data_IF_454529131556
#
_entry.id   IF_454529131556
#
_cell.length_a   1.000
_cell.length_b   1.000
_cell.length_c   1.000
_cell.angle_alpha   90.00
_cell.angle_beta   90.00
_cell.angle_gamma   90.00
#
_symmetry.space_group_name_H-M   'P 1'
#
loop_
_entity.id
_entity.type
_entity.pdbx_description
1 polymer ?
#
# COMPACT_ATOMS: atom_id res chain seq x y z
N UNK A 1 -2.36 20.31 -13.20
CA UNK A 1 -1.86 19.36 -12.44
C UNK A 1 -1.11 18.62 -13.40
N UNK A 2 0.09 18.00 -13.38
CA UNK A 2 0.94 17.13 -14.17
C UNK A 2 1.60 16.36 -13.47
N UNK A 3 2.03 15.16 -13.73
CA UNK A 3 2.91 13.94 -13.37
C UNK A 3 3.88 13.36 -14.16
N UNK A 4 4.84 12.74 -13.50
CA UNK A 4 5.91 12.40 -14.41
C UNK A 4 6.87 11.49 -13.53
N UNK A 5 7.11 10.44 -14.08
CA UNK A 5 7.52 9.13 -13.46
C UNK A 5 9.29 9.21 -14.07
N UNK A 6 10.05 9.25 -12.91
CA UNK A 6 11.20 8.63 -13.40
C UNK A 6 11.95 7.60 -12.50
N UNK A 7 13.15 6.96 -13.04
CA UNK A 7 13.29 6.04 -12.24
C UNK A 7 14.55 5.42 -12.16
N UNK A 8 15.61 4.84 -11.49
CA UNK A 8 16.93 4.49 -11.97
C UNK A 8 17.19 2.81 -10.82
N UNK A 9 17.78 2.07 -11.63
CA UNK A 9 18.49 0.90 -11.19
C UNK A 9 20.36 0.72 -10.96
N UNK A 10 20.55 2.01 -11.27
CA UNK A 10 22.04 2.40 -10.42
C UNK A 10 22.27 1.70 -9.56
N UNK A 11 23.42 1.05 -9.41
CA UNK A 11 23.55 0.54 -7.98
C UNK A 11 24.32 1.38 -6.93
N UNK A 12 24.66 2.54 -7.11
CA UNK A 12 25.27 3.49 -6.62
C UNK A 12 24.06 4.17 -5.98
N UNK A 13 23.78 4.28 -4.89
CA UNK A 13 22.55 4.96 -4.15
C UNK A 13 22.01 6.42 -4.70
N UNK A 14 23.59 7.28 -4.45
CA UNK A 14 23.18 8.65 -5.00
C UNK A 14 22.85 9.25 -6.23
N UNK A 15 23.60 8.56 -7.45
CA UNK A 15 23.27 8.14 -8.68
C UNK A 15 21.79 7.99 -8.91
N UNK A 16 21.21 6.77 -8.68
CA UNK A 16 19.92 6.24 -8.47
C UNK A 16 18.89 7.85 -8.31
N UNK A 17 19.46 7.91 -7.02
CA UNK A 17 18.30 9.21 -6.50
C UNK A 17 18.30 10.10 -7.47
N UNK A 18 19.96 10.68 -7.92
CA UNK A 18 19.96 11.37 -8.67
C UNK A 18 19.21 11.45 -10.24
N UNK A 19 19.47 10.27 -10.62
CA UNK A 19 19.16 9.79 -11.86
C UNK A 19 17.44 9.91 -11.91
N UNK A 20 16.90 9.57 -10.89
CA UNK A 20 15.46 9.45 -11.05
C UNK A 20 14.58 10.54 -10.38
N UNK A 21 15.08 11.58 -10.07
CA UNK A 21 14.79 12.72 -9.87
C UNK A 21 14.82 13.35 -11.26
N UNK A 22 16.30 13.40 -11.97
CA UNK A 22 16.40 14.22 -13.08
C UNK A 22 15.17 13.63 -14.21
N UNK A 23 15.21 12.27 -14.46
CA UNK A 23 14.17 11.88 -15.30
C UNK A 23 12.08 12.32 -14.78
N UNK A 24 12.20 12.27 -13.17
CA UNK A 24 11.06 12.97 -12.75
C UNK A 24 11.03 14.36 -13.27
N UNK A 25 11.76 15.09 -14.02
CA UNK A 25 11.61 16.73 -13.56
C UNK A 25 11.25 17.33 -12.54
N UNK A 26 11.75 16.63 -11.25
CA UNK A 26 11.71 17.22 -10.14
C UNK A 26 12.13 18.57 -9.72
N UNK A 27 13.19 19.40 -10.14
CA UNK A 27 13.30 20.68 -10.30
C UNK A 27 11.77 21.45 -10.54
N UNK A 28 10.72 21.10 -11.05
CA UNK A 28 9.92 21.98 -11.48
C UNK A 28 8.36 21.31 -10.55
N UNK A 29 8.74 20.13 -9.68
CA UNK A 29 7.60 19.69 -9.07
C UNK A 29 7.43 20.22 -7.86
N UNK A 30 6.18 20.53 -6.40
CA UNK A 30 6.27 20.33 -5.74
C UNK A 30 6.50 19.73 -4.57
N UNK A 31 6.05 18.04 -5.05
CA UNK A 31 6.13 16.79 -4.55
C UNK A 31 7.04 15.83 -5.57
N UNK A 32 7.37 15.09 -4.54
CA UNK A 32 7.93 13.36 -5.28
C UNK A 32 7.77 12.56 -4.16
N UNK A 33 7.07 11.23 -5.07
CA UNK A 33 6.31 10.23 -4.14
C UNK A 33 7.43 8.94 -4.81
N UNK A 34 8.40 8.84 -3.40
CA UNK A 34 9.86 7.89 -3.79
C UNK A 34 9.69 6.55 -3.36
N UNK A 35 9.70 5.75 -3.94
CA UNK A 35 10.04 4.07 -3.70
C UNK A 35 11.38 3.45 -3.79
N UNK A 36 11.58 3.12 -2.58
CA UNK A 36 13.45 2.66 -3.27
C UNK A 36 13.34 0.92 -2.70
N UNK A 37 14.27 0.17 -3.14
CA UNK A 37 15.05 -1.16 -2.39
C UNK A 37 14.88 -0.54 -1.24
N UNK A 38 14.85 -1.47 -0.33
CA UNK A 38 15.63 -1.64 0.99
C UNK A 38 16.86 -2.28 1.07
N UNK A 39 17.49 -2.38 -0.34
CA UNK A 39 19.21 -3.19 0.57
C UNK A 39 19.53 -1.85 -0.05
N UNK A 40 19.22 -0.54 -0.74
CA UNK A 40 20.30 0.42 -0.93
C UNK A 40 19.92 1.63 0.00
N UNK A 41 20.97 2.56 0.24
CA UNK A 41 21.01 3.13 1.54
C UNK A 41 19.78 4.47 0.90
N UNK A 42 19.02 4.31 1.63
CA UNK A 42 18.37 5.46 1.43
C UNK A 42 18.82 7.00 2.15
N UNK A 43 19.64 7.18 2.63
CA UNK A 43 20.12 8.28 2.74
C UNK A 43 20.84 9.21 1.48
N UNK A 44 21.59 8.65 0.65
CA UNK A 44 22.72 8.66 -0.14
C UNK A 44 21.79 8.48 -1.28
N UNK A 45 20.20 7.57 -1.43
CA UNK A 45 19.16 8.32 -2.65
C UNK A 45 18.84 9.67 -2.31
N UNK A 46 18.10 10.04 -1.07
CA UNK A 46 17.99 11.36 -0.87
C UNK A 46 18.55 12.71 -1.21
N UNK A 47 19.84 12.35 -0.77
CA UNK A 47 21.23 12.69 -1.36
C UNK A 47 21.33 13.34 -2.77
N UNK A 48 21.10 12.34 -3.13
CA UNK A 48 21.28 12.37 -4.69
C UNK A 48 19.95 13.22 -4.96
N UNK A 49 18.82 12.65 -4.48
CA UNK A 49 17.66 13.35 -4.97
C UNK A 49 18.04 14.92 -4.95
N UNK A 50 18.50 15.35 -3.37
CA UNK A 50 18.82 16.99 -3.50
C UNK A 50 19.63 17.66 -3.65
N UNK A 51 20.26 16.83 -4.85
CA UNK A 51 21.52 17.49 -5.44
C UNK A 51 20.45 18.15 -6.64
N UNK A 52 19.68 17.39 -6.57
CA UNK A 52 18.89 17.86 -7.93
C UNK A 52 17.37 18.88 -7.99
N UNK A 53 16.78 18.93 -6.73
CA UNK A 53 15.86 19.34 -6.45
C UNK A 53 15.73 19.67 -4.93
N UNK A 54 14.22 20.76 -4.75
CA UNK A 54 14.23 20.82 -2.88
C UNK A 54 12.71 21.19 -3.02
N UNK A 55 12.00 20.03 -3.93
CA UNK A 55 10.63 19.26 -3.85
C UNK A 55 10.23 18.71 -2.48
N UNK A 56 9.38 18.48 -1.71
CA UNK A 56 8.74 17.66 -0.86
C UNK A 56 9.11 16.15 -1.49
N UNK A 57 10.10 15.24 0.03
CA UNK A 57 9.89 13.99 -0.90
C UNK A 57 9.31 13.19 0.21
N UNK A 58 8.32 12.09 -0.06
CA UNK A 58 7.78 11.54 0.80
C UNK A 58 7.51 9.70 0.14
N UNK A 59 7.85 8.65 0.79
CA UNK A 59 7.47 7.69 0.42
C UNK A 59 8.14 6.42 1.65
N UNK A 60 8.27 5.13 1.19
CA UNK A 60 8.83 4.25 1.50
C UNK A 60 9.65 2.85 0.94
N UNK A 61 10.64 2.04 1.08
CA UNK A 61 10.96 0.86 0.38
C UNK A 61 10.02 0.04 -0.10
N UNK A 62 9.43 -0.58 -1.49
CA UNK A 62 8.90 -1.15 -1.70
C UNK A 62 9.64 -2.78 -1.70
N UNK A 63 8.64 -3.91 -1.26
CA UNK A 63 8.85 -5.21 -1.36
C UNK A 63 9.11 -5.60 -2.88
N UNK A 64 10.34 -5.58 -2.96
CA UNK A 64 11.23 -6.35 -4.18
C UNK A 64 11.09 -6.06 -5.20
N UNK A 65 10.56 -4.99 -5.71
CA UNK A 65 10.10 -4.09 -6.93
C UNK A 65 9.58 -2.81 -7.17
N UNK A 66 9.73 -2.49 -8.51
CA UNK A 66 8.60 -1.33 -8.42
C UNK A 66 8.32 -1.76 -9.98
N UNK A 67 7.43 -0.86 -10.91
CA UNK A 67 7.13 -1.51 -12.31
C UNK A 67 6.88 0.38 -12.52
N UNK A 68 7.62 0.58 -13.90
CA UNK A 68 7.49 1.91 -14.77
C UNK A 68 7.33 1.70 -16.07
N UNK A 69 7.34 2.60 -16.71
CA UNK A 69 7.95 2.41 -18.17
C UNK A 69 9.05 2.09 -18.43
N UNK A 70 9.88 2.12 -17.89
CA UNK A 70 11.10 1.43 -17.84
C UNK A 70 11.02 -0.16 -17.90
N UNK A 71 10.42 -0.79 -16.97
CA UNK A 71 10.32 -2.26 -16.88
C UNK A 71 9.62 -2.60 -15.70
N UNK A 72 9.93 -4.13 -15.43
CA UNK A 72 9.95 -4.73 -13.82
C UNK A 72 11.14 -4.22 -13.36
N UNK A 73 11.58 -3.42 -12.38
CA UNK A 73 12.37 -3.28 -11.54
C UNK A 73 12.79 -3.71 -10.06
N UNK A 74 14.06 -4.80 -9.99
CA UNK A 74 14.09 -5.47 -8.92
C UNK A 74 15.07 -5.08 -8.13
N UNK A 75 15.31 -5.85 -7.05
CA UNK A 75 15.75 -5.80 -6.20
C UNK A 75 16.66 -6.49 -5.75
N UNK A 76 17.80 -6.99 -7.19
CA UNK A 76 19.09 -7.59 -7.18
C UNK A 76 20.28 -6.81 -7.33
N UNK A 77 19.40 -5.85 -8.10
CA UNK A 77 20.69 -4.64 -8.05
C UNK A 77 20.73 -2.97 -6.96
N UNK A 78 18.63 -3.24 -6.92
CA UNK A 78 18.12 -1.93 -6.33
C UNK A 78 17.63 -1.65 -7.42
N UNK A 79 17.07 -0.14 -6.73
CA UNK A 79 16.08 0.68 -7.33
C UNK A 79 15.53 1.80 -7.27
N UNK A 80 15.20 3.01 -7.50
CA UNK A 80 14.14 4.50 -7.00
C UNK A 80 13.52 4.06 -7.90
N UNK A 81 12.65 4.48 -7.59
CA UNK A 81 11.38 5.55 -8.10
C UNK A 81 10.29 6.40 -7.64
N UNK A 82 10.33 7.65 -8.31
CA UNK A 82 9.56 8.34 -8.56
C UNK A 82 8.74 9.25 -8.64
N UNK A 83 7.06 9.33 -8.53
CA UNK A 83 6.30 9.99 -9.20
C UNK A 83 6.31 11.36 -8.96
N UNK A 84 6.52 12.27 -9.60
CA UNK A 84 6.68 13.84 -9.22
C UNK A 84 5.18 14.65 -9.66
N UNK A 85 4.71 15.36 -8.44
CA UNK A 85 3.51 16.38 -9.15
C UNK A 85 4.41 17.71 -9.36
N UNK A 86 4.06 18.18 -10.33
CA UNK A 86 4.50 19.60 -10.91
C UNK A 86 3.85 20.84 -10.00
N UNK A 87 4.51 21.82 -9.93
CA UNK A 87 4.43 23.21 -9.17
C UNK A 87 3.02 23.46 -9.79
N UNK A 88 2.82 23.96 -11.09
CA UNK A 88 2.21 24.30 -11.35
C UNK A 88 0.13 23.38 -10.74
N UNK A 89 -0.43 24.07 -10.77
CA UNK A 89 -1.62 23.45 -10.01
C UNK A 89 -1.88 22.40 -9.40
N UNK A 90 -0.54 22.31 -8.37
CA UNK A 90 -0.29 21.42 -7.12
C UNK A 90 0.05 22.31 -6.28
N UNK A 91 -0.51 22.56 -4.62
CA UNK A 91 -0.34 22.40 -3.81
C UNK A 91 -0.22 21.48 -2.99
N UNK A 92 0.55 21.21 -2.08
CA UNK A 92 1.18 20.51 -0.83
C UNK A 92 0.90 20.68 0.44
N UNK A 93 1.03 20.19 1.55
CA UNK A 93 1.55 20.51 2.84
C UNK A 93 1.69 18.86 3.09
N UNK A 94 3.23 19.23 4.14
CA UNK A 94 3.98 17.90 4.31
C UNK A 94 4.22 17.57 5.38
N UNK A 95 3.89 16.77 6.08
CA UNK A 95 4.82 15.92 7.55
C UNK A 95 4.78 14.58 8.12
N UNK A 96 5.85 14.56 8.29
CA UNK A 96 6.08 12.91 8.57
C UNK A 96 7.45 13.02 10.29
N UNK A 97 7.12 11.98 10.73
CA UNK A 97 8.04 12.01 11.88
C UNK A 97 7.90 10.08 12.23
N UNK A 98 9.32 9.94 12.94
CA UNK A 98 9.43 8.63 13.21
C UNK A 98 8.58 8.90 14.96
N UNK A 99 8.13 7.34 15.29
CA UNK A 99 6.46 6.96 16.75
C UNK A 99 7.91 6.64 17.75
N UNK A 100 7.78 7.58 18.75
CA UNK A 100 8.67 6.55 20.07
C UNK A 100 7.71 5.59 20.31
N UNK A 101 8.36 4.14 20.96
CA UNK A 101 7.83 3.03 22.10
C UNK A 101 6.69 4.09 22.68
N UNK A 102 5.45 3.48 22.92
CA UNK A 102 4.40 3.82 23.70
C UNK A 102 3.62 4.98 23.19
N UNK A 103 4.07 5.81 22.31
CA UNK A 103 3.42 7.13 21.29
C UNK A 103 2.08 6.07 21.08
N UNK A 104 0.95 6.87 20.86
CA UNK A 104 -0.22 7.03 20.25
C UNK A 104 0.04 7.09 18.76
N UNK A 105 -0.50 6.12 17.90
CA UNK A 105 -0.23 6.21 16.04
C UNK A 105 -1.51 7.42 15.82
N UNK A 106 -2.66 7.22 16.39
CA UNK A 106 -3.96 8.04 16.27
C UNK A 106 -3.26 9.46 16.65
N UNK A 107 -2.71 9.96 17.63
CA UNK A 107 -2.10 11.06 18.48
C UNK A 107 -1.25 12.01 17.25
N UNK A 108 -0.15 10.65 16.56
CA UNK A 108 0.84 11.31 15.51
C UNK A 108 -0.24 11.66 14.27
N UNK A 109 -1.21 10.57 13.97
CA UNK A 109 -1.78 11.61 12.71
C UNK A 109 -2.38 12.57 12.48
N UNK A 110 -3.03 13.11 13.68
CA UNK A 110 -3.74 14.34 14.43
C UNK A 110 -2.18 15.60 14.25
N UNK A 111 -1.43 15.46 15.18
CA UNK A 111 -0.52 16.07 15.03
C UNK A 111 0.16 16.50 13.57
N UNK A 112 0.62 15.58 12.59
CA UNK A 112 1.10 15.40 11.10
C UNK A 112 0.10 16.19 10.68
N UNK A 113 -1.33 15.79 10.36
CA UNK A 113 -2.42 16.49 9.44
C UNK A 113 -2.62 18.03 10.01
N UNK A 114 -1.97 18.81 11.14
CA UNK A 114 -2.00 20.00 11.56
C UNK A 114 -0.99 20.54 11.11
N UNK A 115 0.58 19.84 11.40
CA UNK A 115 1.72 20.40 10.52
C UNK A 115 1.25 20.94 8.82
N UNK A 116 1.00 19.46 8.18
CA UNK A 116 0.57 19.51 6.98
C UNK A 116 -0.48 20.53 6.56
N UNK A 117 -1.56 20.19 6.90
CA UNK A 117 -2.49 21.61 6.84
C UNK A 117 -2.03 23.08 6.78
N UNK A 118 -1.26 23.39 8.42
CA UNK A 118 -0.66 24.80 8.17
C UNK A 118 0.20 25.36 7.45
N UNK A 119 0.90 23.99 6.34
CA UNK A 119 1.81 24.63 5.28
C UNK A 119 1.08 24.49 3.50
N UNK A 120 -0.31 23.62 3.34
CA UNK A 120 -1.05 23.69 2.82
C UNK A 120 -1.97 24.85 2.68
N UNK A 121 -2.20 25.58 4.18
CA UNK A 121 -2.73 26.97 3.97
C UNK A 121 -4.19 26.88 3.38
N UNK A 122 -5.04 25.61 3.01
CA UNK A 122 -6.25 25.34 2.47
C UNK A 122 -7.00 24.17 3.17
N UNK A 123 -8.08 23.82 2.58
CA UNK A 123 -9.03 22.12 2.68
C UNK A 123 -8.67 21.64 1.83
N UNK A 124 -7.82 20.28 2.04
CA UNK A 124 -7.20 19.54 1.25
C UNK A 124 -7.82 18.60 0.18
N UNK A 125 -8.01 18.48 -1.04
CA UNK A 125 -8.64 17.21 -1.51
C UNK A 125 -8.59 15.74 -1.23
N UNK A 126 -7.74 15.40 -1.01
CA UNK A 126 -7.18 13.87 -0.91
C UNK A 126 -5.47 13.82 -0.47
N UNK A 127 -5.38 12.87 0.36
CA UNK A 127 -4.25 12.45 1.15
C UNK A 127 -3.38 11.61 0.61
N UNK A 128 -1.98 11.17 0.18
CA UNK A 128 -0.85 10.74 0.74
C UNK A 128 -0.35 9.78 1.69
N UNK A 129 -0.22 8.78 1.94
CA UNK A 129 -0.04 8.39 3.34
C UNK A 129 1.27 7.17 3.02
N UNK A 130 2.28 7.18 3.95
CA UNK A 130 2.67 5.71 3.99
C UNK A 130 3.74 6.01 5.75
N UNK A 131 3.30 4.85 6.14
CA UNK A 131 3.50 4.38 7.25
C UNK A 131 4.34 2.78 7.67
N UNK A 132 4.75 2.91 8.87
CA UNK A 132 5.15 1.18 9.20
C UNK A 132 4.08 0.86 9.54
N UNK A 133 4.01 -0.66 9.16
CA UNK A 133 3.45 -1.59 9.37
C UNK A 133 2.71 -1.97 10.94
N UNK A 134 1.15 -2.35 11.10
CA UNK A 134 0.53 -2.58 12.57
C UNK A 134 -0.18 -1.80 12.86
N UNK A 135 -0.03 -0.11 12.88
CA UNK A 135 -1.01 0.63 13.14
C UNK A 135 -1.67 1.90 11.95
N UNK A 136 -1.59 1.37 10.98
CA UNK A 136 -1.94 2.03 9.79
C UNK A 136 -3.37 3.01 9.75
N UNK A 137 -4.54 1.94 10.37
CA UNK A 137 -5.81 2.54 10.48
C UNK A 137 -5.96 3.86 11.97
N UNK A 138 -5.02 3.55 12.56
CA UNK A 138 -4.89 4.75 13.80
C UNK A 138 -4.06 6.13 13.09
N UNK A 139 -3.50 5.74 12.20
CA UNK A 139 -2.69 7.14 11.73
C UNK A 139 -3.65 7.54 10.94
N UNK A 140 -4.57 7.15 9.63
CA UNK A 140 -5.89 7.05 9.26
C UNK A 140 -6.87 7.82 9.87
N UNK A 141 -7.09 7.13 11.03
CA UNK A 141 -7.81 8.15 11.82
C UNK A 141 -7.82 9.12 12.66
N UNK A 142 -6.10 9.43 12.73
CA UNK A 142 -6.16 11.10 13.68
C UNK A 142 -5.69 11.48 12.42
N UNK A 143 -5.43 11.14 11.62
CA UNK A 143 -5.74 12.06 10.52
C UNK A 143 -6.51 12.74 9.74
N UNK A 144 -7.94 12.38 9.82
CA UNK A 144 -9.06 12.50 9.70
C UNK A 144 -9.61 12.95 10.61
N UNK A 145 -9.64 13.04 11.89
CA UNK A 145 -10.04 13.62 12.95
C UNK A 145 -9.74 15.21 12.71
N UNK A 146 -8.47 15.63 12.10
CA UNK A 146 -8.18 16.90 11.51
C UNK A 146 -8.61 18.01 10.33
N UNK A 147 -8.70 16.42 9.47
CA UNK A 147 -8.88 17.38 7.96
C UNK A 147 -10.27 16.58 7.47
N UNK A 148 -11.27 15.42 8.61
CA UNK A 148 -12.05 15.31 8.02
C UNK A 148 -12.41 13.94 7.30
N UNK A 149 -13.02 13.40 6.68
CA UNK A 149 -13.61 12.24 5.69
C UNK A 149 -12.88 12.86 4.28
N UNK A 150 -11.81 12.84 3.78
CA UNK A 150 -11.37 13.06 2.26
C UNK A 150 -10.49 11.56 1.85
N UNK A 151 -10.80 11.34 0.49
CA UNK A 151 -9.80 9.53 -0.03
C UNK A 151 -8.19 9.99 0.88
N UNK A 152 -8.04 9.23 0.75
CA UNK A 152 -6.27 8.44 0.76
C UNK A 152 -6.08 7.83 0.06
N UNK A 153 -4.89 7.32 -0.10
CA UNK A 153 -3.81 6.23 -1.41
C UNK A 153 -2.61 6.57 -0.46
N UNK A 154 -2.07 5.22 -1.01
CA UNK A 154 -0.52 5.03 -0.72
C UNK A 154 -0.44 3.42 -0.19
N UNK A 155 0.58 2.79 0.90
CA UNK A 155 0.69 1.70 1.67
C UNK A 155 2.04 2.06 2.49
N UNK A 156 1.82 1.03 3.57
CA UNK A 156 2.57 0.81 4.92
C UNK A 156 3.68 0.51 3.97
N UNK A 157 5.43 0.65 4.76
CA UNK A 157 6.78 0.47 3.98
C UNK A 157 6.88 -0.85 4.05
N UNK A 158 8.02 -1.32 2.64
CA UNK A 158 7.66 -3.31 2.70
C UNK A 158 9.30 -3.34 2.86
N UNK A 159 9.84 -4.30 2.99
CA UNK A 159 10.71 -5.19 3.26
C UNK A 159 10.79 -6.21 1.99
N UNK A 160 11.61 -6.82 1.85
CA UNK A 160 12.16 -7.89 0.75
C UNK A 160 11.49 -9.96 1.44
N UNK A 161 11.52 -9.50 2.74
CA UNK A 161 11.77 -11.01 3.28
C UNK A 161 10.62 -10.52 4.61
N UNK A 162 10.15 -9.69 4.69
CA UNK A 162 9.55 -9.76 5.82
C UNK A 162 10.09 -10.06 7.61
N UNK A 163 11.50 -9.27 7.40
CA UNK A 163 12.41 -8.79 8.70
C UNK A 163 12.22 -7.97 9.41
N UNK A 164 11.56 -6.50 8.91
CA UNK A 164 11.32 -5.51 9.26
C UNK A 164 12.51 -4.52 8.95
N UNK A 165 12.96 -4.46 7.60
CA UNK A 165 13.87 -3.73 7.15
C UNK A 165 13.51 -2.77 6.04
N UNK A 166 12.80 -2.57 6.49
CA UNK A 166 12.07 -1.46 5.70
C UNK A 166 12.83 0.16 6.37
N UNK A 167 11.79 1.64 5.38
CA UNK A 167 12.39 2.45 5.83
C UNK A 167 10.98 3.65 5.02
N UNK A 168 10.70 4.03 6.03
CA UNK A 168 10.11 5.31 5.65
C UNK A 168 10.77 6.60 5.39
N UNK A 169 10.37 7.25 4.09
CA UNK A 169 11.62 8.80 4.07
C UNK A 169 10.16 9.81 3.99
N UNK A 170 10.43 11.14 4.53
CA UNK A 170 9.71 12.37 4.73
C UNK A 170 10.84 13.41 5.01
N UNK A 171 11.34 14.07 3.39
CA UNK A 171 12.26 14.98 3.02
C UNK A 171 13.64 14.18 3.86
N UNK A 172 14.45 14.91 4.44
CA UNK A 172 15.83 14.57 4.37
C UNK A 172 15.63 13.21 5.95
N UNK A 173 14.97 12.64 6.22
CA UNK A 173 14.15 12.10 7.34
C UNK A 173 13.77 11.16 6.82
N UNK A 174 14.48 9.58 7.69
CA UNK A 174 14.29 8.24 7.46
C UNK A 174 14.35 7.11 8.83
N UNK A 175 13.35 6.74 8.78
CA UNK A 175 12.83 6.22 9.97
C UNK A 175 12.59 4.72 9.62
N UNK A 176 12.34 4.02 10.79
CA UNK A 176 11.64 2.42 10.52
C UNK A 176 10.35 2.35 11.11
N UNK A 177 9.84 2.94 11.81
CA UNK A 177 8.69 2.93 13.00
C UNK A 177 8.73 4.31 12.67
N UNK A 178 7.09 5.00 12.44
CA UNK A 178 6.22 6.20 12.55
C UNK A 178 5.42 6.36 10.79
N UNK A 179 5.10 7.61 11.29
CA UNK A 179 4.23 8.09 9.13
C UNK A 179 4.82 9.02 8.51
N UNK A 180 4.36 9.63 7.67
CA UNK A 180 4.61 10.80 6.98
C UNK A 180 3.74 10.46 5.72
N UNK A 181 2.85 11.72 5.81
CA UNK A 181 1.67 12.02 5.03
C UNK A 181 1.31 13.42 4.11
N UNK A 182 1.71 13.81 3.13
CA UNK A 182 1.49 14.63 1.90
C UNK A 182 -0.05 14.97 2.11
N UNK A 183 -0.96 15.92 2.46
CA UNK A 183 -1.69 16.38 1.65
C UNK A 183 -1.82 17.34 0.71
N UNK A 184 -2.97 17.23 0.07
CA UNK A 184 -3.12 17.60 -1.60
C UNK A 184 -4.59 18.83 -2.01
N UNK A 185 -3.91 19.49 -2.41
CA UNK A 185 -4.83 20.15 -3.22
C UNK A 185 -4.46 20.55 -5.31
N UNK A 186 -4.97 20.25 -5.52
CA UNK A 186 -5.07 20.17 -7.29
C UNK A 186 -5.70 21.09 -8.21
N UNK A 187 -5.27 21.33 -9.53
CA UNK A 187 -6.32 21.53 -10.32
C UNK A 187 -6.63 20.40 -11.06
N UNK A 188 -7.20 19.51 -10.86
CA UNK A 188 -7.45 18.30 -11.78
C UNK A 188 -8.36 17.72 -10.95
N UNK A 189 -8.22 16.22 -11.06
CA UNK A 189 -9.32 14.45 -10.50
C UNK A 189 -8.33 13.52 -10.26
N UNK A 190 -8.59 13.16 -9.01
CA UNK A 190 -7.84 12.34 -8.34
C UNK A 190 -9.49 11.35 -8.46
N UNK A 191 -9.14 10.14 -8.82
CA UNK A 191 -9.83 8.87 -8.32
C UNK A 191 -9.03 7.60 -8.00
N UNK A 192 -9.89 6.91 -7.01
CA UNK A 192 -8.83 5.68 -6.32
C UNK A 192 -9.79 4.65 -6.35
N UNK A 193 -9.35 3.16 -6.43
CA UNK A 193 -10.41 1.99 -6.23
C UNK A 193 -9.27 1.65 -5.23
N UNK A 194 -9.88 0.73 -4.56
CA UNK A 194 -9.24 -0.01 -3.64
C UNK A 194 -10.34 -1.54 -3.61
N UNK A 195 -9.91 -2.72 -4.24
CA UNK A 195 -10.52 -4.09 -4.19
C UNK A 195 -9.22 -4.94 -3.86
N UNK A 196 -9.59 -6.32 -3.69
CA UNK A 196 -8.63 -7.49 -3.64
C UNK A 196 -9.56 -8.86 -4.43
N UNK A 197 -10.38 -8.25 -5.55
CA UNK A 197 -10.94 -9.32 -6.44
C UNK A 197 -11.02 -10.70 -6.25
N UNK A 198 -10.91 -10.88 -5.04
CA UNK A 198 -11.47 -12.04 -4.82
C UNK A 198 -12.78 -12.20 -4.88
N UNK A 199 -12.88 -14.01 -5.21
CA UNK A 199 -14.55 -14.72 -4.84
C UNK A 199 -14.47 -15.13 -3.72
N UNK A 200 -16.07 -14.76 -3.08
CA UNK A 200 -16.66 -15.41 -2.19
C UNK A 200 -16.84 -16.90 -2.06
N UNK A 201 -16.54 -17.77 -1.14
CA UNK A 201 -16.65 -18.92 -0.99
C UNK A 201 -18.04 -19.01 -0.41
N UNK A 202 -18.35 -20.45 -0.14
CA UNK A 202 -19.66 -21.10 0.69
C UNK A 202 -19.27 -20.80 2.35
N UNK A 203 -18.21 -20.33 2.40
CA UNK A 203 -17.17 -21.05 4.14
C UNK A 203 -17.53 -19.59 4.38
N UNK A 204 -18.19 -19.33 6.17
CA UNK A 204 -19.15 -18.39 6.86
C UNK A 204 -18.61 -18.43 7.80
N UNK A 205 -18.39 -17.88 8.51
CA UNK A 205 -18.39 -18.05 10.09
C UNK A 205 -18.54 -16.24 10.64
N UNK A 206 -18.50 -16.50 12.46
CA UNK A 206 -18.48 -15.15 12.92
C UNK A 206 -16.95 -15.39 13.56
N UNK A 207 -16.43 -14.30 13.98
CA UNK A 207 -15.09 -14.57 14.57
C UNK A 207 -15.43 -14.20 16.29
N UNK A 208 -15.35 -15.21 16.64
CA UNK A 208 -15.85 -15.26 18.24
C UNK A 208 -15.24 -14.59 19.27
N UNK A 209 -13.64 -14.77 18.67
CA UNK A 209 -12.89 -14.04 19.65
C UNK A 209 -11.56 -13.47 18.88
N UNK A 210 -11.28 -12.22 19.58
CA UNK A 210 -10.08 -11.37 18.78
C UNK A 210 -8.88 -11.02 19.95
N UNK A 211 -7.78 -11.05 19.91
CA UNK A 211 -7.41 -10.24 21.05
C UNK A 211 -5.94 -9.53 20.56
N UNK A 212 -5.97 -8.20 20.82
CA UNK A 212 -5.27 -7.26 20.50
C UNK A 212 -5.31 -7.00 18.64
N UNK A 213 -6.96 -6.85 18.79
CA UNK A 213 -7.02 -6.11 17.48
C UNK A 213 -6.74 -7.06 15.98
N UNK A 214 -5.62 -8.08 16.28
CA UNK A 214 -4.73 -8.49 15.09
C UNK A 214 -4.75 -10.23 15.30
N UNK A 215 -4.93 -10.53 16.85
CA UNK A 215 -4.71 -12.11 16.81
C UNK A 215 -6.41 -12.78 16.96
N UNK A 216 -6.92 -13.38 16.00
CA UNK A 216 -8.04 -14.29 15.37
C UNK A 216 -7.86 -15.58 15.87
N UNK A 217 -8.25 -15.07 17.60
CA UNK A 217 -8.37 -16.77 18.35
C UNK A 217 -9.74 -18.14 17.87
N UNK A 218 -10.99 -17.40 17.43
CA UNK A 218 -11.78 -18.11 17.39
C UNK A 218 -12.92 -17.65 16.32
N UNK A 219 -13.10 -18.64 15.22
CA UNK A 219 -14.23 -18.47 14.51
C UNK A 219 -15.43 -19.27 14.75
N UNK A 220 -16.24 -18.79 15.14
CA UNK A 220 -17.59 -20.30 15.85
C UNK A 220 -17.65 -20.53 16.57
N UNK A 221 -16.48 -20.19 18.10
CA UNK A 221 -16.59 -21.18 19.24
C UNK A 221 -14.83 -22.15 18.91
N UNK A 222 -14.90 -22.14 17.52
CA UNK A 222 -13.75 -23.49 17.31
C UNK A 222 -12.56 -22.36 16.97
N UNK A 223 -11.31 -22.99 17.40
CA UNK A 223 -9.92 -22.55 17.20
C UNK A 223 -9.63 -21.86 15.33
N UNK A 224 -9.02 -20.59 15.40
CA UNK A 224 -9.03 -20.04 13.90
C UNK A 224 -8.62 -20.92 13.06
N UNK A 225 -7.24 -21.66 13.59
CA UNK A 225 -6.85 -22.23 12.20
C UNK A 225 -6.54 -23.59 11.73
N UNK A 226 -7.58 -24.51 13.04
CA UNK A 226 -8.60 -25.36 13.02
C UNK A 226 -9.62 -25.57 12.14
N UNK A 227 -10.41 -23.95 12.03
CA UNK A 227 -11.30 -23.82 11.26
C UNK A 227 -10.87 -23.34 10.17
N UNK A 228 -10.07 -22.16 9.96
CA UNK A 228 -9.98 -22.46 8.19
C UNK A 228 -8.89 -23.56 7.89
N UNK A 229 -8.72 -24.55 8.19
CA UNK A 229 -8.07 -26.08 7.75
C UNK A 229 -9.18 -26.94 7.59
N UNK A 230 -10.74 -26.66 8.13
CA UNK A 230 -11.77 -27.55 8.02
C UNK A 230 -12.26 -26.69 6.91
N UNK A 231 -12.39 -26.03 6.44
CA UNK A 231 -12.57 -24.53 4.96
C UNK A 231 -12.00 -25.07 4.11
N UNK A 232 -10.84 -25.28 4.20
CA UNK A 232 -9.57 -25.53 3.15
C UNK A 232 -9.53 -26.76 2.53
N UNK A 233 -9.26 -27.73 3.61
CA UNK A 233 -8.80 -29.02 3.66
C UNK A 233 -7.32 -29.16 3.75
N UNK A 234 -6.69 -27.99 4.13
CA UNK A 234 -5.35 -28.12 4.15
C UNK A 234 -4.98 -28.69 6.02
N UNK A 235 -4.22 -29.15 6.02
CA UNK A 235 -3.54 -29.92 7.28
C UNK A 235 -2.78 -28.46 7.92
N UNK A 236 -2.55 -29.25 9.41
CA UNK A 236 -2.55 -28.10 10.41
C UNK A 236 -0.84 -27.88 10.49
N UNK A 237 -0.18 -29.07 10.03
CA UNK A 237 1.44 -28.85 9.07
C UNK A 237 1.76 -27.94 8.23
N UNK A 238 0.66 -28.16 7.13
CA UNK A 238 0.71 -27.03 5.84
C UNK A 238 0.55 -25.46 6.33
N UNK A 239 0.19 -25.23 7.51
CA UNK A 239 -0.67 -23.84 7.74
C UNK A 239 0.45 -23.46 9.18
N UNK A 240 1.62 -24.72 9.48
CA UNK A 240 2.19 -24.02 11.03
C UNK A 240 3.01 -23.01 10.56
N UNK A 241 3.08 -22.08 12.15
CA UNK A 241 3.96 -20.62 11.86
C UNK A 241 3.74 -20.12 10.67
N UNK A 242 4.64 -19.59 10.22
CA UNK A 242 5.21 -18.96 9.23
C UNK A 242 4.41 -19.37 7.84
N UNK A 243 4.33 -20.64 7.63
CA UNK A 243 3.52 -20.96 6.35
C UNK A 243 2.34 -20.51 6.17
N UNK A 244 1.46 -20.27 7.16
CA UNK A 244 0.24 -19.67 6.99
C UNK A 244 0.23 -18.59 6.11
N UNK A 245 1.34 -17.39 6.20
CA UNK A 245 1.21 -16.22 5.07
C UNK A 245 1.33 -16.98 3.38
N UNK A 246 1.87 -17.70 3.09
CA UNK A 246 1.93 -18.66 1.94
C UNK A 246 0.64 -19.14 1.57
N UNK A 247 0.46 -19.45 2.23
CA UNK A 247 -0.56 -20.72 2.52
C UNK A 247 -2.50 -19.77 2.03
N UNK A 248 -2.29 -18.66 2.90
CA UNK A 248 -3.62 -18.23 2.51
C UNK A 248 -3.77 -16.86 1.71
N UNK A 249 -2.08 -16.45 0.68
CA UNK A 249 -2.60 -15.56 -0.31
C UNK A 249 -3.85 -15.78 -1.62
N UNK A 250 -3.85 -17.05 -1.71
CA UNK A 250 -4.76 -17.41 -2.65
C UNK A 250 -6.44 -17.50 -1.80
N UNK A 251 -6.05 -17.82 -0.60
CA UNK A 251 -7.28 -18.19 0.12
C UNK A 251 -7.41 -17.40 1.44
N UNK A 252 -7.22 -16.46 1.26
CA UNK A 252 -7.64 -15.46 2.52
C UNK A 252 -8.82 -15.50 3.26
N UNK A 253 -9.08 -14.49 4.37
CA UNK A 253 -10.35 -14.01 4.93
C UNK A 253 -10.96 -12.73 4.68
N UNK A 254 -12.18 -12.57 4.46
CA UNK A 254 -12.28 -11.51 4.66
C UNK A 254 -13.00 -11.44 5.35
N UNK A 255 -13.38 -9.86 5.79
CA UNK A 255 -14.59 -9.46 6.96
C UNK A 255 -15.68 -8.89 5.81
N UNK A 256 -16.99 -9.38 6.45
CA UNK A 256 -18.29 -8.67 5.85
C UNK A 256 -18.87 -7.85 6.69
N UNK A 257 -19.91 -6.90 6.06
CA UNK A 257 -20.44 -5.98 6.54
C UNK A 257 -21.90 -6.38 7.01
N UNK A 258 -23.40 -5.51 8.00
CA UNK A 258 -24.59 -6.18 8.26
C UNK A 258 -25.04 -6.34 6.69
N UNK A 259 -24.74 -5.54 5.80
CA UNK A 259 -25.73 -5.75 4.13
C UNK A 259 -25.24 -7.22 3.83
N UNK A 260 -23.68 -7.95 4.30
CA UNK A 260 -23.12 -9.07 3.64
C UNK A 260 -22.34 -9.36 2.77
N UNK A 261 -21.58 -7.85 2.38
CA UNK A 261 -20.94 -7.40 1.48
C UNK A 261 -19.27 -8.29 1.57
N UNK A 262 -18.31 -8.54 1.15
CA UNK A 262 -17.24 -8.12 1.61
C UNK A 262 -16.76 -6.98 1.23
N UNK A 263 -16.37 -6.28 2.58
CA UNK A 263 -15.88 -4.93 2.76
C UNK A 263 -14.27 -4.43 2.61
N UNK A 264 -13.02 -5.65 3.45
CA UNK A 264 -11.99 -5.81 3.25
C UNK A 264 -11.83 -7.34 3.32
N UNK A 265 -10.22 -7.75 2.96
CA UNK A 265 -9.24 -8.65 3.04
C UNK A 265 -8.57 -8.61 3.98
N UNK A 266 -7.96 -9.36 4.95
CA UNK A 266 -7.90 -10.03 6.18
C UNK A 266 -7.10 -11.06 5.62
N UNK A 267 -5.77 -10.75 5.75
CA UNK A 267 -4.50 -11.58 5.47
C UNK A 267 -4.55 -12.15 6.53
N UNK A 268 -4.29 -13.95 7.14
CA UNK A 268 -3.66 -14.40 7.89
C UNK A 268 -1.83 -14.89 7.49
N UNK A 269 -1.20 -13.76 8.63
CA UNK A 269 0.35 -14.21 8.61
C UNK A 269 1.13 -15.32 9.10
N UNK A 270 0.60 -15.61 10.17
CA UNK A 270 1.33 -16.87 11.03
C UNK A 270 0.22 -16.90 11.85
N UNK A 271 0.20 -18.32 12.34
CA UNK A 271 -0.40 -19.71 13.28
C UNK A 271 0.41 -19.84 14.08
N UNK A 272 -0.34 -19.46 15.26
CA UNK A 272 0.18 -19.45 16.66
C UNK A 272 0.43 -21.01 17.24
N UNK A 273 0.86 -21.19 18.39
CA UNK A 273 1.24 -23.06 19.19
C UNK A 273 -0.25 -23.34 19.62
N UNK A 274 -1.11 -21.80 19.81
CA UNK A 274 -2.72 -22.30 20.48
C UNK A 274 -3.47 -22.39 19.49
N UNK A 275 -3.02 -22.42 17.95
CA UNK A 275 -3.87 -22.17 17.13
C UNK A 275 -4.36 -21.19 16.73
N UNK A 276 -4.29 -19.81 17.59
CA UNK A 276 -4.69 -18.95 17.08
C UNK A 276 -4.16 -18.08 15.79
N UNK A 277 -4.72 -16.87 14.97
CA UNK A 277 -3.59 -17.02 13.92
C UNK A 277 -3.32 -15.27 13.72
N UNK A 278 -2.47 -14.47 13.52
CA UNK A 278 -1.79 -13.28 13.60
C UNK A 278 -2.47 -12.70 12.07
N UNK A 279 -2.99 -11.18 11.96
CA UNK A 279 -3.57 -10.99 11.04
C UNK A 279 -3.34 -9.46 10.76
N UNK A 280 -3.20 -9.27 9.41
CA UNK A 280 -1.88 -8.61 9.08
C UNK A 280 -2.89 -6.97 9.02
N UNK A 281 -3.98 -7.10 8.80
CA UNK A 281 -4.81 -5.96 9.46
C UNK A 281 -5.93 -6.16 10.93
N UNK A 282 -6.37 -4.66 11.27
CA UNK A 282 -7.35 -5.06 12.44
C UNK A 282 -8.78 -5.62 12.03
N UNK A 283 -8.95 -6.61 13.38
CA UNK A 283 -10.19 -6.89 13.72
C UNK A 283 -11.24 -6.19 14.58
N UNK A 284 -12.44 -6.77 14.31
CA UNK A 284 -13.34 -6.87 14.71
C UNK A 284 -13.88 -7.81 15.71
N UNK A 285 -14.04 -8.28 16.99
CA UNK A 285 -15.00 -9.31 17.62
C UNK A 285 -16.59 -9.14 17.44
N UNK A 286 -16.99 -10.69 16.94
CA UNK A 286 -18.14 -10.78 16.31
C UNK A 286 -18.37 -9.94 14.98
N UNK A 287 -17.78 -9.91 14.48
CA UNK A 287 -17.88 -9.51 13.10
C UNK A 287 -18.13 -10.97 11.85
N UNK A 288 -18.75 -11.13 11.07
CA UNK A 288 -18.95 -12.14 10.33
C UNK A 288 -17.66 -12.05 9.23
N UNK A 289 -17.21 -13.41 8.93
CA UNK A 289 -16.02 -13.57 7.67
C UNK A 289 -16.09 -14.35 6.80
N UNK A 290 -15.70 -14.70 6.18
CA UNK A 290 -16.06 -15.60 4.76
C UNK A 290 -14.59 -16.22 4.45
N UNK A 291 -14.20 -16.98 4.23
CA UNK A 291 -13.11 -17.71 3.35
C UNK A 291 -12.97 -17.36 1.86
N UNK A 292 -11.53 -16.38 1.32
CA UNK A 292 -12.14 -15.96 -0.35
C UNK A 292 -11.33 -16.76 -0.63
N UNK A 293 -11.50 -16.75 -2.01
CA UNK A 293 -10.39 -17.61 -3.14
C UNK A 293 -10.60 -16.57 -4.48
N UNK A 294 -8.85 -16.97 -4.81
CA UNK A 294 -8.65 -16.63 -6.36
C UNK A 294 -7.39 -17.73 -6.67
N UNK A 295 -7.80 -17.59 -8.49
CA UNK A 295 -6.66 -18.61 -8.74
C UNK A 295 -5.14 -17.64 -9.25
N UNK A 296 -4.27 -17.93 -9.23
CA UNK A 296 -3.04 -17.04 -9.86
C UNK A 296 -3.26 -16.37 -11.16
N UNK A 297 -3.91 -17.27 -12.43
CA UNK A 297 -4.20 -16.49 -13.48
C UNK A 297 -5.06 -15.16 -13.03
N UNK A 298 -5.91 -15.47 -12.32
CA UNK A 298 -7.22 -14.07 -12.18
C UNK A 298 -6.60 -13.22 -10.99
N UNK A 299 -5.49 -13.84 -10.33
CA UNK A 299 -4.48 -12.22 -9.68
C UNK A 299 -3.72 -11.50 -10.27
N UNK A 300 -2.95 -12.08 -11.42
CA UNK A 300 -2.80 -11.27 -12.65
C UNK A 300 -3.72 -10.34 -13.25
N UNK A 301 -4.65 -11.07 -13.89
CA UNK A 301 -5.86 -10.17 -14.61
C UNK A 301 -6.61 -9.00 -13.95
N UNK A 302 -6.47 -9.49 -12.67
CA UNK A 302 -7.02 -8.13 -11.45
C UNK A 302 -6.27 -6.72 -12.13
N UNK A 303 -4.94 -7.05 -12.23
CA UNK A 303 -4.09 -5.58 -12.56
C UNK A 303 -5.21 -4.27 -13.24
N UNK A 304 -5.17 -5.25 -14.64
CA UNK A 304 -5.89 -4.50 -15.95
C UNK A 304 -7.15 -4.26 -15.50
N UNK A 305 -7.66 -5.03 -14.98
CA UNK A 305 -9.35 -5.21 -14.89
C UNK A 305 -9.55 -3.53 -13.96
N UNK A 306 -8.36 -3.30 -12.62
CA UNK A 306 -8.88 -2.42 -11.67
C UNK A 306 -8.11 -1.42 -12.41
N UNK A 307 -6.92 -1.31 -13.68
CA UNK A 307 -6.77 -0.06 -13.75
C UNK A 307 -7.69 0.38 -14.79
N UNK A 308 -8.21 -0.42 -15.70
CA UNK A 308 -9.93 0.17 -16.17
C UNK A 308 -10.79 0.93 -15.72
N UNK A 309 -11.11 -0.06 -13.91
CA UNK A 309 -12.39 0.18 -13.46
C UNK A 309 -12.07 2.03 -13.16
N UNK A 310 -10.65 2.11 -12.36
CA UNK A 310 -10.26 3.17 -12.28
C UNK A 310 -10.02 4.06 -13.47
N UNK A 311 -9.77 4.25 -14.24
CA UNK A 311 -9.89 4.96 -15.39
C UNK A 311 -11.30 5.28 -16.33
N UNK A 312 -12.25 4.83 -16.11
CA UNK A 312 -13.53 4.57 -16.00
C UNK A 312 -14.05 5.67 -15.02
N UNK A 313 -13.99 5.34 -13.86
CA UNK A 313 -14.12 6.26 -12.87
C UNK A 313 -14.04 7.74 -13.06
N UNK A 314 -12.76 8.08 -13.51
CA UNK A 314 -12.51 9.15 -13.36
C UNK A 314 -12.52 9.77 -14.60
N UNK A 315 -13.00 9.22 -15.82
CA UNK A 315 -13.30 9.47 -17.10
C UNK A 315 -11.93 9.68 -17.99
N UNK A 316 -11.23 8.91 -18.15
CA UNK A 316 -9.70 8.84 -18.40
C UNK A 316 -8.97 9.92 -17.67
N UNK A 317 -7.77 8.67 -17.29
CA UNK A 317 -6.49 8.87 -16.53
C UNK A 317 -5.53 9.81 -17.13
N UNK A 318 -4.53 10.79 -16.79
CA UNK A 318 -3.08 10.73 -17.21
C UNK A 318 -2.19 10.40 -16.61
N UNK A 319 -2.50 9.68 -15.76
CA UNK A 319 -1.31 8.92 -14.86
C UNK A 319 -1.92 8.57 -14.22
N UNK A 320 -0.97 7.19 -13.28
CA UNK A 320 -1.09 6.09 -12.79
C UNK A 320 -0.58 5.83 -11.16
N UNK A 321 -0.74 5.89 -10.16
CA UNK A 321 -0.21 5.67 -8.84
C UNK A 321 -0.62 3.92 -8.37
N UNK A 322 -0.09 3.06 -8.95
CA UNK A 322 -0.75 1.80 -8.30
C UNK A 322 0.12 1.31 -7.12
N UNK A 323 -0.66 0.85 -6.14
CA UNK A 323 -0.30 0.30 -4.90
C UNK A 323 -0.61 -1.35 -5.09
N UNK A 324 0.16 -2.01 -5.46
CA UNK A 324 0.06 -3.71 -5.39
C UNK A 324 0.57 -4.29 -3.67
N UNK A 325 -0.30 -4.98 -3.37
CA UNK A 325 0.34 -5.94 -2.21
C UNK A 325 1.24 -6.94 -2.69
N UNK A 326 2.16 -6.46 -1.45
CA UNK A 326 3.54 -7.77 -1.17
C UNK A 326 3.44 -8.80 -1.68
N UNK A 327 2.18 -9.59 -0.84
CA UNK A 327 1.84 -10.57 -0.68
C UNK A 327 1.23 -11.41 -1.79
N UNK A 328 0.66 -10.53 -2.85
CA UNK A 328 0.08 -11.00 -3.94
C UNK A 328 1.39 -11.11 -4.68
N UNK A 329 2.25 -10.32 -4.84
CA UNK A 329 3.60 -10.23 -5.76
C UNK A 329 3.99 -11.54 -5.18
N UNK A 330 4.25 -11.75 -4.04
CA UNK A 330 5.00 -13.53 -3.56
C UNK A 330 4.27 -14.45 -4.01
N UNK A 331 2.85 -14.37 -3.74
CA UNK A 331 2.03 -15.83 -3.72
C UNK A 331 2.35 -16.14 -5.58
N UNK A 332 2.39 -15.20 -6.44
CA UNK A 332 2.39 -14.89 -7.95
C UNK A 332 3.83 -15.32 -8.42
N UNK A 333 4.98 -14.58 -7.44
CA UNK A 333 6.34 -15.88 -7.78
C UNK A 333 6.71 -16.93 -7.25
N UNK A 334 5.99 -17.37 -6.35
CA UNK A 334 5.72 -18.99 -5.84
C UNK A 334 5.03 -19.98 -6.96
N UNK A 335 4.13 -19.19 -7.71
CA UNK A 335 3.29 -19.88 -8.63
C UNK A 335 3.97 -19.75 -10.51
N UNK A 336 5.18 -18.63 -10.55
CA UNK A 336 5.97 -18.85 -11.24
C UNK A 336 5.45 -17.56 -12.20
N UNK A 337 4.50 -17.13 -11.52
CA UNK A 337 3.58 -16.08 -12.69
C UNK A 337 3.94 -14.42 -12.28
N UNK A 338 5.11 -14.15 -11.35
CA UNK A 338 5.39 -12.72 -11.05
C UNK A 338 5.61 -12.12 -12.69
N UNK A 339 6.74 -12.52 -13.54
CA UNK A 339 6.56 -11.82 -15.23
C UNK A 339 5.99 -11.53 -15.89
N UNK A 340 4.44 -12.12 -15.08
CA UNK A 340 3.21 -12.10 -16.03
C UNK A 340 2.60 -10.01 -15.78
N UNK A 341 3.11 -9.87 -14.41
CA UNK A 341 2.46 -8.58 -13.91
C UNK A 341 2.59 -7.26 -14.25
N UNK A 342 4.37 -7.04 -15.03
CA UNK A 342 4.42 -5.71 -15.43
C UNK A 342 4.04 -6.04 -17.09
N UNK A 343 3.92 -6.48 -18.53
CA UNK A 343 3.15 -6.88 -19.26
C UNK A 343 1.67 -6.23 -19.29
N UNK A 344 1.20 -7.00 -18.33
CA UNK A 344 -0.45 -6.68 -18.13
C UNK A 344 -0.68 -5.25 -17.81
N UNK A 345 0.41 -4.81 -16.55
CA UNK A 345 -0.31 -3.38 -16.11
C UNK A 345 0.08 -2.50 -17.68
N UNK A 346 1.43 -2.86 -18.30
CA UNK A 346 2.01 -1.67 -18.53
C UNK A 346 1.14 -1.63 -20.20
N UNK A 347 0.20 -3.00 -20.62
CA UNK A 347 -0.42 -2.35 -21.42
C UNK A 347 -1.85 -1.99 -21.43
N UNK A 348 -2.78 -2.30 -19.86
CA UNK A 348 -3.29 -1.00 -19.53
C UNK A 348 -3.23 0.08 -19.41
N UNK A 349 -1.87 0.50 -18.52
CA UNK A 349 -1.49 2.26 -18.90
C UNK A 349 -1.61 2.10 -20.19
N UNK A 350 -0.94 1.89 -21.21
CA UNK A 350 -0.48 2.45 -22.41
C UNK A 350 0.65 3.33 -22.17
N UNK A 351 0.73 4.44 -22.72
CA UNK A 351 1.68 5.17 -22.62
C UNK A 351 1.81 6.41 -21.73
N UNK A 352 0.27 6.50 -20.85
CA UNK A 352 0.69 7.14 -19.82
C UNK A 352 1.64 6.87 -18.51
N UNK A 353 1.99 7.85 -17.85
CA UNK A 353 2.49 7.61 -16.77
C UNK A 353 2.24 6.99 -15.87
N UNK A 354 2.85 6.05 -15.11
CA UNK A 354 2.29 5.02 -13.84
C UNK A 354 3.89 4.63 -13.33
N UNK A 355 3.60 4.66 -11.88
CA UNK A 355 4.41 4.13 -11.07
C UNK A 355 3.82 3.05 -10.22
N UNK A 356 3.90 1.69 -10.27
CA UNK A 356 3.46 0.64 -9.76
C UNK A 356 4.40 0.01 -8.26
N UNK A 357 4.59 0.19 -7.71
CA UNK A 357 5.06 0.11 -6.48
C UNK A 357 4.29 -1.14 -5.44
N UNK A 358 5.07 -2.12 -4.22
CA UNK A 358 4.50 -3.31 -3.50
C UNK A 358 4.73 -3.40 -2.14
N UNK A 359 3.50 -3.26 -1.35
CA UNK A 359 3.40 -2.56 0.11
C UNK A 359 3.36 -4.00 0.82
N UNK A 360 3.36 -3.88 2.10
CA UNK A 360 2.91 -4.86 2.94
C UNK A 360 1.27 -4.26 3.65
N UNK A 361 0.85 -3.36 3.31
CA UNK A 361 -0.92 -3.03 3.56
C UNK A 361 -0.74 -1.13 2.56
N UNK A 362 -2.42 -1.49 1.78
CA UNK A 362 -2.64 -0.56 0.62
C UNK A 362 -3.56 0.05 1.58
N UNK A 363 -3.51 1.38 1.21
CA UNK A 363 -4.36 2.10 1.98
C UNK A 363 -4.97 3.20 0.49
N UNK A 364 -6.72 2.91 0.74
CA UNK A 364 -7.71 3.23 -0.42
C UNK A 364 -8.93 3.70 -0.27
N UNK A 365 -9.58 3.50 -0.95
CA UNK A 365 -11.31 4.66 -0.61
C UNK A 365 -12.14 3.08 -0.93
N UNK A 366 -12.26 2.54 0.03
CA UNK A 366 -13.03 1.32 -0.42
C UNK A 366 -14.63 1.56 -0.07
N UNK A 367 -15.54 0.62 -0.11
CA UNK A 367 -17.12 0.66 -0.58
C UNK A 367 -17.61 1.59 0.31
N UNK A 368 -18.42 2.26 0.30
CA UNK A 368 -18.71 3.14 0.94
C UNK A 368 -18.20 4.46 0.81
N UNK A 369 -17.02 5.08 0.15
CA UNK A 369 -16.25 6.52 0.34
C UNK A 369 -15.60 6.17 1.80
N UNK A 370 -15.35 5.01 2.61
CA UNK A 370 -14.67 5.06 3.76
C UNK A 370 -13.01 4.85 3.31
N UNK A 371 -12.00 5.90 3.76
CA UNK A 371 -10.91 5.11 3.72
C UNK A 371 -10.70 3.88 4.64
N UNK A 372 -9.99 2.73 3.93
CA UNK A 372 -9.51 1.32 4.48
C UNK A 372 -8.46 1.06 4.12
N UNK A 373 -7.70 0.34 5.00
CA UNK A 373 -6.38 -0.63 4.99
C UNK A 373 -6.86 -2.31 5.15
N UNK A 374 -5.86 -2.79 4.22
CA UNK A 374 -5.83 -4.14 3.89
C UNK A 374 -4.57 -4.89 3.59
N UNK A 375 -4.62 -5.81 3.42
CA UNK A 375 -3.51 -6.38 3.01
C UNK A 375 -4.37 -7.60 1.52
N UNK A 376 -3.46 -7.90 0.96
CA UNK A 376 -3.48 -8.82 -0.60
C UNK A 376 -4.66 -8.10 -1.55
N UNK A 377 -4.56 -6.53 -1.05
CA UNK A 377 -5.59 -5.26 -2.31
C UNK A 377 -4.61 -4.81 -2.97
N UNK A 378 -5.36 -4.14 -3.65
CA UNK A 378 -4.81 -3.56 -4.73
C UNK A 378 -5.57 -1.80 -4.39
N UNK A 379 -4.94 -0.83 -4.30
CA UNK A 379 -4.77 0.41 -4.34
C UNK A 379 -4.32 1.01 -5.56
N UNK A 380 -4.95 1.79 -6.38
CA UNK A 380 -5.07 2.32 -7.67
C UNK A 380 -5.23 3.53 -8.19
N UNK A 381 -4.81 4.64 -7.73
CA UNK A 381 -5.46 6.04 -8.00
C UNK A 381 -4.85 6.25 -9.60
N UNK A 382 -5.43 7.12 -9.89
CA UNK A 382 -5.66 8.17 -10.96
C UNK A 382 -5.85 9.03 -11.08
N UNK A 383 -5.06 9.63 -11.74
CA UNK A 383 -5.19 11.31 -11.89
C UNK A 383 -5.38 11.73 -13.25
N UNK A 384 -6.05 12.89 -13.52
CA UNK A 384 -6.61 13.57 -14.67
C UNK A 384 -5.77 15.26 -14.21
N UNK A 385 -5.74 15.56 -15.64
CA UNK A 385 -5.63 16.85 -15.81
C UNK A 385 -6.67 18.08 -15.84
N UNK A 386 -6.87 18.87 -15.75
CA UNK A 386 -7.88 19.98 -16.23
C UNK A 386 -7.30 20.88 -17.47
#
# INVERSE_FOLDING_TARGET
MKTKVGYSQNTDAFQSGFESAQMADLKNCKVGLLFTSCVMNQAEIVRGIREYSDAHILGCTSSAAICTHGGYLNAETGYSGIMGFNSEGTKVGVAGRAKIEGESAREIGRELAKKAMAELGEKPDFFFMTASPKEEEDYILGVQDIIGEIPVFGGSAADNTVEGKWSIICDDQIFADGCAIALFKIDGKMANIYNGQFHETNNVGVMTKVVNDRTLVEIDGVKAVQKYCDWTGKTLEEVAGGNLLAATIFNPLGVKDITGRVTAVRHPMAANEDLSMNIGARLVEKTACIQLHMEPSEMVEANPKTIREVDNKIGGADSYFLVHCGGRRLGLQLEGKEEEIYPTVKNACGDKEFLMVFTFGEYGVGDHSANTVGGLSLSYTAFKEV
#
